data_IF_078823994625
#
_entry.id   IF_078823994625
#
_cell.length_a   1.000
_cell.length_b   1.000
_cell.length_c   1.000
_cell.angle_alpha   90.00
_cell.angle_beta   90.00
_cell.angle_gamma   90.00
#
_symmetry.space_group_name_H-M   'P 1'
#
loop_
_entity.id
_entity.type
_entity.pdbx_description
1 polymer ?
#
# COMPACT_ATOMS: atom_id res chain seq x y z
N UNK A 1 19.50 -15.69 16.35
CA UNK A 1 18.90 -16.30 15.73
C UNK A 1 17.31 -16.37 16.36
N UNK A 2 16.38 -15.85 15.84
CA UNK A 2 14.82 -15.96 15.60
C UNK A 2 14.84 -17.76 15.21
N UNK A 3 15.12 -18.77 15.84
CA UNK A 3 14.05 -19.65 15.40
C UNK A 3 12.45 -19.78 15.67
N UNK A 4 12.11 -19.46 14.58
CA UNK A 4 10.62 -19.53 14.42
C UNK A 4 10.11 -20.11 13.94
N UNK A 5 9.72 -21.47 14.31
CA UNK A 5 8.83 -22.75 13.49
C UNK A 5 8.73 -22.06 12.07
N UNK A 6 9.64 -22.79 10.93
CA UNK A 6 9.09 -22.34 9.26
C UNK A 6 10.97 -22.35 9.13
N UNK A 7 10.62 -21.87 7.52
CA UNK A 7 11.94 -21.64 6.82
C UNK A 7 12.25 -21.38 5.38
N UNK A 8 13.01 -20.77 5.04
CA UNK A 8 13.25 -19.80 3.82
C UNK A 8 13.56 -20.83 2.68
N UNK A 9 12.63 -21.00 1.79
CA UNK A 9 12.51 -22.32 0.28
C UNK A 9 12.87 -21.10 -0.84
N UNK A 10 13.35 -21.85 -1.83
CA UNK A 10 12.88 -21.92 -3.14
C UNK A 10 11.89 -22.15 -3.54
N UNK A 11 10.81 -21.24 -3.92
CA UNK A 11 9.91 -21.74 -4.69
C UNK A 11 9.67 -21.62 -6.29
N UNK A 12 9.41 -23.00 -6.40
CA UNK A 12 9.03 -23.56 -7.94
C UNK A 12 7.53 -23.42 -8.39
N UNK A 13 6.55 -23.70 -7.41
CA UNK A 13 5.37 -23.83 -7.55
C UNK A 13 4.84 -22.06 -6.79
N UNK A 14 4.41 -22.06 -8.28
CA UNK A 14 3.76 -21.11 -8.58
C UNK A 14 2.44 -20.56 -8.30
N UNK A 15 1.50 -21.72 -8.30
CA UNK A 15 0.21 -21.59 -7.39
C UNK A 15 0.49 -21.63 -5.64
N UNK A 16 1.16 -21.84 -5.37
CA UNK A 16 0.77 -21.60 -3.80
C UNK A 16 1.26 -20.11 -4.05
N UNK A 17 2.42 -19.54 -4.73
CA UNK A 17 2.89 -17.92 -4.54
C UNK A 17 1.70 -17.07 -5.03
N UNK A 18 0.81 -17.27 -5.73
CA UNK A 18 -0.72 -16.79 -6.08
C UNK A 18 -1.56 -17.11 -4.79
N UNK A 19 -1.31 -18.38 -4.41
CA UNK A 19 -2.31 -18.21 -3.23
C UNK A 19 -2.18 -17.26 -2.11
N UNK A 20 -0.76 -16.67 -1.64
CA UNK A 20 -0.07 -16.26 -0.42
C UNK A 20 -0.77 -14.65 -1.22
N UNK A 21 -0.15 -14.08 -2.23
CA UNK A 21 -1.05 -12.92 -2.86
C UNK A 21 -2.30 -12.34 -2.99
N UNK A 22 -3.03 -13.43 -3.34
CA UNK A 22 -4.68 -13.74 -3.07
C UNK A 22 -5.02 -13.46 -1.79
N UNK A 23 -4.35 -14.09 -1.10
CA UNK A 23 -4.66 -13.69 0.75
C UNK A 23 -4.41 -12.67 1.57
N UNK A 24 -2.92 -12.07 0.92
CA UNK A 24 -2.42 -10.51 1.33
C UNK A 24 -3.37 -9.31 0.85
N UNK A 25 -3.67 -9.77 -0.91
CA UNK A 25 -4.44 -8.79 -1.13
C UNK A 25 -5.78 -8.35 -0.68
N UNK A 26 -6.46 -9.96 0.10
CA UNK A 26 -7.56 -9.65 0.76
C UNK A 26 -7.10 -9.07 2.16
N UNK A 27 -6.27 -8.83 2.68
CA UNK A 27 -6.03 -8.07 3.72
C UNK A 27 -5.27 -6.88 3.63
N UNK A 28 -4.59 -6.59 2.80
CA UNK A 28 -4.56 -4.90 2.55
C UNK A 28 -5.04 -4.12 1.66
N UNK A 29 -5.60 -3.12 2.07
CA UNK A 29 -6.28 -2.06 1.25
C UNK A 29 -5.77 -1.57 0.00
N UNK A 30 -6.13 -1.43 -1.07
CA UNK A 30 -5.69 -1.05 -2.36
C UNK A 30 -4.94 -1.88 -2.99
N UNK A 31 -4.71 -3.25 -2.25
CA UNK A 31 -3.67 -4.18 -3.33
C UNK A 31 -5.19 -4.70 -4.20
N UNK A 32 -4.08 -5.47 -5.62
CA UNK A 32 -5.13 -6.18 -6.24
C UNK A 32 -4.56 -7.43 -6.88
N UNK A 33 -5.66 -8.30 -7.30
CA UNK A 33 -5.48 -9.53 -7.33
C UNK A 33 -4.86 -9.14 -8.36
N UNK A 34 -3.81 -10.42 -8.94
CA UNK A 34 -2.64 -10.34 -10.26
C UNK A 34 -3.95 -10.94 -11.39
N UNK A 35 -3.66 -9.91 -12.70
CA UNK A 35 -4.61 -10.15 -13.18
C UNK A 35 -3.81 -11.81 -14.11
N UNK A 36 -4.49 -12.28 -15.42
CA UNK A 36 -4.17 -13.45 -15.80
C UNK A 36 -3.11 -13.37 -16.77
N UNK A 37 -3.13 -11.90 -17.53
CA UNK A 37 -2.09 -11.82 -18.45
C UNK A 37 -0.53 -11.68 -17.80
N UNK A 38 -0.76 -11.13 -16.15
CA UNK A 38 0.56 -10.92 -14.87
C UNK A 38 1.16 -12.86 -14.85
N UNK A 39 -0.09 -13.31 -14.39
CA UNK A 39 -0.42 -14.52 -14.07
C UNK A 39 1.12 -15.50 -14.86
N UNK A 40 0.57 -14.95 -16.19
CA UNK A 40 1.09 -15.52 -17.06
C UNK A 40 2.41 -15.36 -17.48
N UNK A 41 2.56 -13.62 -17.36
CA UNK A 41 3.91 -13.39 -17.48
C UNK A 41 5.32 -13.97 -15.91
N UNK A 42 4.89 -13.68 -15.18
CA UNK A 42 4.99 -13.86 -14.07
C UNK A 42 5.83 -15.78 -13.82
N UNK A 43 4.43 -16.54 -14.75
CA UNK A 43 5.35 -18.33 -14.27
C UNK A 43 5.89 -18.71 -15.77
N UNK A 44 6.44 -17.28 -16.62
CA UNK A 44 7.37 -18.04 -17.70
C UNK A 44 8.65 -16.93 -17.50
N UNK A 45 8.49 -16.38 -16.54
CA UNK A 45 9.84 -15.53 -16.18
C UNK A 45 10.81 -15.76 -15.34
N UNK A 46 11.83 -16.72 -16.39
CA UNK A 46 13.05 -17.47 -15.87
C UNK A 46 13.82 -16.91 -14.96
N UNK A 47 13.83 -15.21 -15.58
CA UNK A 47 15.05 -14.04 -14.36
C UNK A 47 14.70 -13.92 -12.79
N UNK A 48 13.25 -14.28 -12.94
CA UNK A 48 12.70 -13.78 -11.76
C UNK A 48 12.76 -15.16 -10.67
N UNK A 49 13.55 -14.86 -9.57
CA UNK A 49 13.70 -15.99 -8.53
C UNK A 49 12.85 -15.50 -7.14
N UNK A 50 12.04 -16.80 -7.00
CA UNK A 50 11.23 -16.59 -5.74
C UNK A 50 12.05 -17.45 -4.38
N UNK A 51 12.10 -16.78 -3.41
CA UNK A 51 12.20 -16.74 -1.98
C UNK A 51 10.32 -17.37 -1.22
N UNK A 52 10.64 -18.12 -0.20
CA UNK A 52 9.69 -18.37 0.78
C UNK A 52 9.55 -18.33 1.83
N UNK A 53 8.78 -17.75 3.05
CA UNK A 53 8.90 -18.64 4.25
C UNK A 53 7.64 -19.37 4.29
N UNK A 54 8.23 -20.25 4.48
CA UNK A 54 7.12 -21.52 4.83
C UNK A 54 6.69 -21.98 6.32
N UNK A 55 5.73 -21.85 7.20
CA UNK A 55 5.37 -22.21 8.51
C UNK A 55 5.66 -23.76 8.45
N UNK A 56 5.43 -24.70 9.88
CA UNK A 56 5.98 -26.08 9.90
C UNK A 56 4.71 -26.43 9.31
N UNK A 57 3.52 -26.36 9.08
CA UNK A 57 2.25 -26.78 8.65
C UNK A 57 2.47 -27.31 6.91
N UNK A 58 3.78 -26.50 6.25
CA UNK A 58 3.75 -26.05 5.21
C UNK A 58 3.28 -24.78 4.24
N UNK A 59 2.29 -24.25 5.52
CA UNK A 59 1.66 -22.87 4.43
C UNK A 59 2.84 -21.94 4.33
N UNK A 60 2.86 -21.28 3.01
CA UNK A 60 3.71 -19.93 2.48
C UNK A 60 3.24 -19.00 3.55
N UNK A 61 3.59 -18.26 4.02
CA UNK A 61 3.21 -17.05 4.82
C UNK A 61 3.87 -15.51 4.33
N UNK A 62 4.78 -15.84 3.14
CA UNK A 62 5.00 -14.60 2.70
C UNK A 62 5.91 -15.15 1.25
N UNK A 63 6.80 -14.37 0.84
CA UNK A 63 7.72 -14.81 -0.26
C UNK A 63 8.29 -13.10 -0.97
N UNK A 64 9.33 -13.57 -1.79
CA UNK A 64 10.00 -12.31 -2.02
C UNK A 64 10.62 -12.74 -3.45
N UNK A 65 9.51 -12.11 -4.85
CA UNK A 65 10.44 -12.48 -6.42
C UNK A 65 11.70 -11.12 -6.14
N UNK A 66 12.15 -11.58 -6.91
CA UNK A 66 13.51 -10.65 -7.16
C UNK A 66 14.38 -11.11 -8.19
N UNK A 67 15.17 -10.34 -9.06
CA UNK A 67 15.99 -10.19 -10.21
C UNK A 67 17.07 -9.81 -9.64
N UNK A 68 18.04 -10.42 -10.33
CA UNK A 68 19.82 -9.56 -10.38
C UNK A 68 19.44 -8.66 -12.20
N UNK A 69 19.97 -7.56 -11.76
CA UNK A 69 20.42 -6.48 -12.57
C UNK A 69 22.03 -6.13 -12.46
N UNK A 70 22.43 -5.85 -13.94
CA UNK A 70 23.98 -5.41 -14.08
C UNK A 70 23.77 -3.79 -13.37
N UNK A 71 24.55 -3.32 -12.19
CA UNK A 71 24.54 -2.32 -11.71
C UNK A 71 26.16 -1.56 -12.17
N UNK A 72 26.65 -2.23 -13.70
CA UNK A 72 27.83 -1.91 -14.25
C UNK A 72 28.02 -1.91 -15.52
N UNK A 73 28.18 -0.93 -16.50
CA UNK A 73 28.02 -1.53 -17.87
C UNK A 73 29.92 -2.17 -18.40
N UNK A 74 30.71 -1.76 -17.46
CA UNK A 74 32.33 -2.07 -17.13
C UNK A 74 32.24 -3.17 -16.32
N UNK A 75 31.84 -3.86 -15.61
CA UNK A 75 31.68 -4.77 -14.75
C UNK A 75 30.83 -5.56 -14.25
N UNK A 76 30.31 -7.12 -15.51
CA UNK A 76 29.72 -8.06 -14.70
C UNK A 76 28.86 -8.60 -13.43
N UNK A 77 30.47 -8.31 -12.61
CA UNK A 77 30.26 -9.09 -10.91
C UNK A 77 29.37 -8.25 -10.42
N UNK A 78 29.13 -6.70 -11.09
CA UNK A 78 28.57 -5.70 -9.81
C UNK A 78 26.99 -5.72 -10.15
N UNK A 79 26.52 -6.56 -9.38
CA UNK A 79 25.12 -6.40 -9.36
C UNK A 79 24.34 -5.82 -8.53
N UNK A 80 23.12 -5.27 -8.83
CA UNK A 80 22.08 -5.12 -7.76
C UNK A 80 21.25 -6.08 -8.00
N UNK A 81 19.86 -6.16 -7.02
CA UNK A 81 19.27 -6.79 -6.62
C UNK A 81 17.90 -6.19 -6.63
N UNK A 82 17.15 -6.26 -8.02
CA UNK A 82 15.41 -5.84 -7.71
C UNK A 82 14.42 -6.68 -7.55
N UNK A 83 13.87 -6.21 -6.36
CA UNK A 83 12.95 -6.64 -5.60
C UNK A 83 11.64 -6.36 -6.48
N UNK A 84 11.14 -7.47 -7.30
CA UNK A 84 9.45 -6.92 -8.24
C UNK A 84 8.23 -7.20 -7.13
N UNK A 85 8.55 -7.92 -6.18
CA UNK A 85 7.05 -8.50 -5.44
C UNK A 85 7.64 -8.65 -3.70
N UNK A 86 7.03 -8.13 -2.63
CA UNK A 86 7.50 -8.38 -1.42
C UNK A 86 5.96 -8.93 -0.84
N UNK A 87 6.04 -9.98 -0.10
CA UNK A 87 4.50 -10.11 0.62
C UNK A 87 5.01 -10.38 1.42
N UNK A 88 4.20 -10.22 2.58
CA UNK A 88 4.23 -11.30 4.00
C UNK A 88 3.03 -10.96 5.23
N UNK A 89 2.52 -12.10 5.92
CA UNK A 89 1.74 -11.96 6.88
C UNK A 89 1.98 -11.11 8.31
N UNK A 90 3.31 -10.79 8.12
CA UNK A 90 3.90 -9.93 9.31
C UNK A 90 4.98 -9.57 9.27
N UNK A 91 5.66 -9.39 10.87
CA UNK A 91 7.37 -8.56 10.91
C UNK A 91 7.89 -9.26 11.08
N UNK A 92 7.54 -10.84 11.32
CA UNK A 92 8.51 -11.75 11.47
C UNK A 92 9.08 -12.60 10.07
N UNK A 93 7.75 -12.84 9.69
CA UNK A 93 8.23 -12.97 8.02
C UNK A 93 9.01 -12.28 6.96
N UNK A 94 8.88 -11.16 7.61
CA UNK A 94 9.07 -9.73 7.18
C UNK A 94 11.17 -10.05 7.30
N UNK A 95 11.00 -9.88 8.23
CA UNK A 95 12.69 -9.74 8.79
C UNK A 95 13.34 -11.44 8.54
N UNK A 96 12.59 -12.34 8.59
CA UNK A 96 13.07 -13.62 7.78
C UNK A 96 13.38 -13.17 6.08
N UNK A 97 12.77 -12.72 5.51
CA UNK A 97 12.80 -12.72 4.02
C UNK A 97 13.56 -11.57 3.78
N UNK A 98 13.84 -10.54 3.96
CA UNK A 98 14.85 -9.69 4.40
C UNK A 98 16.28 -10.14 4.89
N UNK A 99 16.61 -11.26 5.83
CA UNK A 99 17.40 -11.54 6.19
C UNK A 99 18.33 -12.38 5.06
N UNK A 100 17.05 -13.17 4.21
CA UNK A 100 17.69 -14.44 2.93
C UNK A 100 18.15 -13.20 2.06
N UNK A 101 17.33 -12.06 1.91
CA UNK A 101 17.91 -11.21 0.64
C UNK A 101 19.51 -10.67 0.90
N UNK A 102 19.78 -10.38 2.44
CA UNK A 102 20.92 -10.35 3.10
C UNK A 102 21.78 -11.17 2.57
N UNK A 103 21.52 -12.65 2.86
CA UNK A 103 22.66 -13.28 2.54
C UNK A 103 23.16 -13.32 1.17
N UNK A 104 22.72 -12.63 0.07
CA UNK A 104 23.04 -12.87 -1.30
C UNK A 104 24.03 -11.05 -1.96
N UNK A 105 24.37 -11.04 -0.88
CA UNK A 105 25.45 -10.03 -0.41
C UNK A 105 26.87 -10.05 -1.47
N UNK A 106 27.19 -11.31 -1.74
CA UNK A 106 28.28 -11.97 -2.36
C UNK A 106 27.62 -11.16 -3.52
N UNK A 107 26.80 -11.55 -4.01
CA UNK A 107 26.46 -11.87 -5.25
C UNK A 107 26.00 -10.31 -6.25
N UNK A 108 25.29 -9.04 -4.97
CA UNK A 108 24.59 -8.20 -5.12
C UNK A 108 24.95 -6.93 -4.12
N UNK A 109 25.55 -5.69 -4.43
CA UNK A 109 25.82 -4.63 -3.20
C UNK A 109 24.83 -4.15 -3.11
N UNK A 110 23.61 -3.85 -3.61
CA UNK A 110 22.81 -3.17 -3.28
C UNK A 110 21.31 -3.93 -3.71
N UNK A 111 20.23 -3.55 -2.66
CA UNK A 111 18.74 -4.07 -3.15
C UNK A 111 17.83 -2.50 -3.24
N UNK A 112 17.53 -2.98 -4.48
CA UNK A 112 16.34 -1.97 -4.52
C UNK A 112 15.01 -2.45 -4.64
N UNK A 113 14.06 -2.15 -3.51
CA UNK A 113 12.93 -2.37 -2.94
C UNK A 113 11.93 -1.20 -3.30
N UNK A 114 10.77 -1.57 -3.83
CA UNK A 114 9.48 -0.64 -4.49
C UNK A 114 8.79 -0.41 -2.94
N UNK A 115 8.16 -0.15 -2.11
CA UNK A 115 7.29 -0.84 -1.30
C UNK A 115 6.13 0.57 -1.15
N UNK A 116 5.19 0.34 -0.80
CA UNK A 116 3.81 1.50 -0.17
C UNK A 116 3.93 1.37 1.28
N UNK A 117 5.17 0.78 2.25
CA UNK A 117 5.31 0.99 3.49
C UNK A 117 5.99 2.76 3.43
N UNK A 118 5.27 3.43 3.97
CA UNK A 118 6.49 4.62 4.44
C UNK A 118 7.51 4.65 5.35
N UNK A 119 7.22 3.44 6.21
CA UNK A 119 8.05 3.63 7.85
C UNK A 119 8.95 2.35 7.40
N UNK A 120 9.15 2.47 6.82
CA UNK A 120 10.21 0.84 5.93
C UNK A 120 11.53 1.23 6.43
N UNK A 121 11.93 2.57 6.50
CA UNK A 121 13.32 2.66 6.83
C UNK A 121 13.70 2.35 8.68
N UNK A 122 12.57 2.45 9.45
CA UNK A 122 12.86 1.97 10.86
C UNK A 122 13.23 0.70 10.53
N UNK A 123 12.85 -0.04 10.00
CA UNK A 123 13.59 -1.33 10.00
C UNK A 123 14.83 -1.89 9.72
N UNK A 124 15.44 -0.67 9.32
CA UNK A 124 17.10 -0.89 8.93
C UNK A 124 18.07 -0.07 9.99
N UNK A 125 18.86 -1.06 10.23
CA UNK A 125 19.88 -0.71 11.22
C UNK A 125 20.89 0.74 11.00
N UNK A 126 20.92 0.89 9.25
CA UNK A 126 21.28 2.05 8.47
C UNK A 126 20.44 2.46 7.81
N UNK A 127 19.29 3.57 7.94
CA UNK A 127 18.59 3.76 6.94
C UNK A 127 18.57 5.12 5.91
N UNK A 128 19.68 5.08 5.97
CA UNK A 128 20.82 6.12 4.65
C UNK A 128 20.77 5.09 3.82
N UNK A 129 20.10 6.24 2.51
CA UNK A 129 20.23 5.00 0.92
C UNK A 129 21.52 4.71 0.03
N UNK A 130 21.99 4.12 -0.74
CA UNK A 130 23.05 4.58 -1.99
C UNK A 130 24.00 5.57 -2.25
N UNK A 131 22.44 6.35 -2.56
CA UNK A 131 22.74 7.56 -3.23
C UNK A 131 24.43 7.87 -3.17
N UNK A 132 24.22 8.13 -1.62
CA UNK A 132 25.29 9.44 -1.28
C UNK A 132 25.23 10.88 -1.67
N UNK A 133 23.67 10.88 -1.70
CA UNK A 133 22.92 12.30 -1.94
C UNK A 133 23.18 12.56 -0.22
N UNK A 134 23.79 14.19 -0.11
CA UNK A 134 24.00 14.66 0.87
C UNK A 134 22.87 15.75 0.64
N UNK A 135 22.17 16.13 1.65
CA UNK A 135 21.06 17.09 1.75
C UNK A 135 21.42 17.99 2.43
N UNK A 136 21.44 19.91 2.52
CA UNK A 136 21.61 20.52 3.00
C UNK A 136 21.70 20.34 4.57
N UNK A 137 22.60 20.94 5.70
CA UNK A 137 21.63 20.92 6.74
C UNK A 137 22.27 19.33 7.33
N UNK A 138 23.37 18.51 6.73
CA UNK A 138 23.53 17.25 7.40
C UNK A 138 22.84 16.77 7.71
N UNK A 139 21.66 16.31 6.60
CA UNK A 139 20.36 15.23 6.53
C UNK A 139 20.95 14.12 5.47
N UNK A 140 20.71 13.14 5.40
CA UNK A 140 20.57 12.04 4.48
C UNK A 140 19.82 11.37 4.44
N UNK A 141 19.84 11.25 2.96
CA UNK A 141 18.78 10.61 2.09
C UNK A 141 18.37 9.20 2.75
N UNK A 142 17.13 9.14 3.16
CA UNK A 142 16.53 7.57 3.10
C UNK A 142 15.96 6.86 2.40
N UNK A 143 15.42 7.50 1.10
CA UNK A 143 15.04 6.95 0.11
C UNK A 143 14.11 7.83 -1.37
N UNK A 144 13.27 7.09 -1.94
CA UNK A 144 13.00 8.14 -3.15
C UNK A 144 11.54 8.07 -3.46
N UNK A 145 10.70 9.20 -2.89
CA UNK A 145 9.18 9.28 -2.70
C UNK A 145 8.72 9.19 -4.10
N UNK A 146 7.62 8.50 -4.71
CA UNK A 146 6.82 8.22 -6.23
C UNK A 146 5.65 8.88 -5.45
N UNK A 147 4.87 8.81 -6.42
CA UNK A 147 3.79 8.95 -6.87
C UNK A 147 3.25 7.26 -7.65
N UNK A 148 2.50 6.54 -7.07
CA UNK A 148 2.24 5.56 -7.62
C UNK A 148 1.11 5.67 -8.35
N UNK A 149 0.05 4.29 -8.26
CA UNK A 149 -1.39 4.27 -9.15
C UNK A 149 -2.24 5.37 -8.22
N UNK A 150 -2.93 6.11 -9.01
CA UNK A 150 -4.37 6.61 -9.01
C UNK A 150 -5.69 6.14 -9.09
N UNK A 151 -6.48 6.54 -7.83
CA UNK A 151 -7.54 5.76 -7.66
C UNK A 151 -8.87 6.54 -8.16
N UNK A 152 -9.49 6.06 -8.90
CA UNK A 152 -11.29 7.33 -9.27
C UNK A 152 -12.11 6.38 -8.26
N UNK A 153 -13.48 7.51 -7.92
CA UNK A 153 -14.31 7.10 -7.18
C UNK A 153 -15.28 7.23 -8.39
N UNK A 154 -15.49 6.32 -9.03
CA UNK A 154 -16.86 6.13 -9.79
C UNK A 154 -17.95 6.64 -9.20
N UNK A 155 -18.19 6.30 -8.21
CA UNK A 155 -19.26 6.04 -7.21
C UNK A 155 -19.25 5.84 -6.12
N UNK A 156 -19.01 6.72 -4.58
CA UNK A 156 -18.80 6.62 -3.47
C UNK A 156 -19.91 6.34 -2.72
N UNK A 157 -20.90 6.40 -2.84
CA UNK A 157 -21.85 5.40 -2.28
C UNK A 157 -21.76 3.92 -2.69
N UNK A 158 -21.70 3.38 -3.61
CA UNK A 158 -21.21 2.79 -3.99
C UNK A 158 -19.91 1.69 -3.61
N UNK A 159 -18.80 2.22 -3.38
CA UNK A 159 -17.34 2.19 -2.89
C UNK A 159 -18.06 1.93 -1.44
N UNK A 160 -18.95 2.82 -0.72
CA UNK A 160 -18.73 2.67 0.96
C UNK A 160 -19.67 1.24 0.94
N UNK A 161 -20.46 1.26 0.48
CA UNK A 161 -20.87 -0.52 0.71
C UNK A 161 -20.06 -1.23 0.31
N UNK A 162 -20.02 -1.40 -1.15
CA UNK A 162 -18.44 -2.88 -1.08
C UNK A 162 -17.22 -2.39 0.01
N UNK A 163 -16.96 -1.51 0.68
CA UNK A 163 -16.15 -1.57 1.47
C UNK A 163 -16.90 -1.58 3.29
N UNK A 164 -17.84 -1.84 3.47
CA UNK A 164 -18.56 -1.80 4.54
C UNK A 164 -17.56 -3.25 5.60
N UNK A 165 -17.25 -3.70 4.75
CA UNK A 165 -16.20 -4.73 6.05
C UNK A 165 -15.20 -3.93 6.72
N UNK A 166 -15.10 -3.09 6.33
CA UNK A 166 -13.81 -2.11 7.20
C UNK A 166 -14.21 -1.75 8.78
N UNK A 167 -13.51 -2.12 9.73
CA UNK A 167 -13.88 -0.90 11.02
C UNK A 167 -12.88 0.18 10.98
N UNK A 168 -13.85 0.83 11.49
CA UNK A 168 -13.28 2.44 11.45
C UNK A 168 -13.33 2.68 13.10
N UNK A 169 -12.70 3.84 13.68
CA UNK A 169 -12.91 4.25 15.13
C UNK A 169 -14.31 4.05 15.59
N UNK A 170 -14.64 4.17 16.91
CA UNK A 170 -15.74 4.42 17.09
C UNK A 170 -16.32 5.54 17.39
N UNK A 171 -17.35 5.78 17.09
CA UNK A 171 -18.67 6.94 16.88
C UNK A 171 -19.33 6.77 16.25
N UNK A 172 -20.44 8.43 15.82
CA UNK A 172 -21.34 8.70 15.48
C UNK A 172 -21.27 9.89 14.96
N UNK A 173 -21.88 10.23 13.58
CA UNK A 173 -21.57 11.39 12.33
C UNK A 173 -22.11 11.13 11.13
N UNK A 174 -22.80 11.87 10.88
CA UNK A 174 -23.25 12.29 9.21
C UNK A 174 -22.33 13.19 8.55
N UNK A 175 -21.77 12.80 7.75
CA UNK A 175 -21.03 13.82 6.59
C UNK A 175 -21.48 14.29 5.42
N UNK A 176 -21.33 15.05 4.74
CA UNK A 176 -21.44 15.59 3.27
C UNK A 176 -20.60 15.67 2.41
N UNK A 177 -20.19 15.14 1.56
CA UNK A 177 -19.11 15.71 0.43
C UNK A 177 -19.34 15.72 -0.51
N UNK A 178 -19.38 17.09 -0.69
CA UNK A 178 -19.31 18.32 -1.91
C UNK A 178 -19.02 18.47 -2.79
N UNK A 179 -18.99 17.62 -4.19
CA UNK A 179 -17.86 18.08 -5.16
C UNK A 179 -18.27 17.93 -7.19
N UNK A 180 -17.45 18.61 -7.78
CA UNK A 180 -18.33 18.25 -8.82
C UNK A 180 -17.43 17.31 -9.81
N UNK A 181 -18.30 15.89 -10.07
CA UNK A 181 -17.89 15.42 -11.34
C UNK A 181 -17.39 15.60 -12.53
N UNK A 182 -16.17 15.67 -12.63
CA UNK A 182 -15.83 15.89 -14.08
C UNK A 182 -16.09 15.20 -15.18
N UNK A 183 -16.50 14.15 -15.09
CA UNK A 183 -16.73 12.94 -16.37
C UNK A 183 -18.04 13.54 -16.43
N UNK A 184 -19.06 13.63 -15.57
CA UNK A 184 -20.42 14.18 -15.95
C UNK A 184 -20.47 15.67 -15.81
N UNK A 185 -19.80 16.18 -15.27
CA UNK A 185 -19.80 17.71 -15.48
C UNK A 185 -20.94 18.45 -14.43
N UNK A 186 -21.07 17.57 -13.34
CA UNK A 186 -21.95 17.71 -12.91
C UNK A 186 -21.42 18.45 -11.32
N UNK A 187 -22.85 19.06 -9.74
CA UNK A 187 -22.12 18.79 -8.85
C UNK A 187 -22.21 17.37 -8.23
N UNK A 188 -22.39 17.09 -7.39
CA UNK A 188 -22.86 16.35 -6.67
C UNK A 188 -22.76 16.52 -5.52
N UNK A 189 -23.51 15.63 -4.57
CA UNK A 189 -23.51 15.76 -2.84
C UNK A 189 -23.90 14.15 -2.30
N UNK A 190 -22.44 13.14 -1.77
CA UNK A 190 -22.63 11.83 -1.35
C UNK A 190 -22.47 12.27 0.06
N UNK A 191 -23.73 11.30 1.07
CA UNK A 191 -23.74 11.69 2.16
C UNK A 191 -23.66 10.40 3.05
N UNK A 192 -22.79 9.80 3.98
CA UNK A 192 -22.27 9.47 4.62
C UNK A 192 -22.19 9.22 6.05
N UNK A 193 -23.02 8.31 6.48
CA UNK A 193 -23.29 7.96 8.54
C UNK A 193 -21.80 7.07 8.52
N UNK A 194 -21.26 7.35 9.48
CA UNK A 194 -20.33 7.00 10.30
C UNK A 194 -21.43 6.37 11.92
N UNK A 195 -21.32 5.04 12.09
CA UNK A 195 -22.11 4.59 12.98
C UNK A 195 -21.39 2.97 14.08
N UNK A 196 -20.97 3.15 14.99
CA UNK A 196 -20.96 1.89 15.01
C UNK A 196 -19.56 1.64 14.80
N UNK A 197 -18.67 2.60 14.26
CA UNK A 197 -17.26 1.62 14.07
C UNK A 197 -17.10 1.07 12.24
N UNK A 198 -18.45 1.68 11.22
CA UNK A 198 -18.81 1.26 10.24
C UNK A 198 -19.59 2.93 9.61
N UNK A 199 -19.45 2.75 8.09
CA UNK A 199 -20.05 3.46 7.39
C UNK A 199 -21.06 3.20 6.81
N UNK A 200 -22.06 3.76 5.66
CA UNK A 200 -23.21 3.45 4.90
C UNK A 200 -23.67 4.90 4.73
N UNK A 201 -23.91 4.42 3.35
CA UNK A 201 -24.62 5.80 2.31
C UNK A 201 -25.93 6.31 2.59
N UNK A 202 -26.37 7.34 2.92
CA UNK A 202 -27.66 7.93 3.11
C UNK A 202 -28.09 8.60 1.70
N UNK A 203 -29.31 9.44 1.43
CA UNK A 203 -29.85 9.97 0.49
C UNK A 203 -29.12 11.29 0.38
N UNK A 204 -29.07 11.55 -0.57
CA UNK A 204 -28.06 12.98 -0.64
C UNK A 204 -28.52 14.35 -0.14
N UNK A 205 -30.66 13.90 0.23
CA UNK A 205 -30.72 15.07 0.78
C UNK A 205 -30.93 15.06 2.13
N UNK A 206 -30.40 13.81 2.63
CA UNK A 206 -30.23 13.52 4.25
C UNK A 206 -29.37 14.90 4.75
N UNK A 207 -29.59 15.34 6.35
CA UNK A 207 -28.89 16.68 6.63
C UNK A 207 -27.78 15.68 7.25
N UNK A 208 -26.77 16.52 6.96
CA UNK A 208 -25.69 16.50 7.59
C UNK A 208 -24.85 17.22 8.36
N UNK A 209 -23.94 17.05 9.79
CA UNK A 209 -23.27 17.69 10.85
C UNK A 209 -22.62 18.44 10.40
N UNK A 210 -21.31 17.72 9.42
CA UNK A 210 -20.20 18.06 8.47
C UNK A 210 -20.28 17.91 7.14
N UNK A 211 -19.80 19.16 6.55
CA UNK A 211 -19.63 19.09 4.98
C UNK A 211 -18.36 19.44 5.08
N UNK A 212 -17.92 18.38 3.42
CA UNK A 212 -16.40 18.49 3.18
C UNK A 212 -16.64 19.03 1.51
N UNK A 213 -16.13 20.14 1.33
CA UNK A 213 -16.13 20.30 0.03
C UNK A 213 -15.02 20.80 -0.83
N UNK A 214 -14.74 19.46 -1.68
CA UNK A 214 -13.71 18.91 -2.88
C UNK A 214 -13.61 18.85 -3.72
N UNK A 215 -12.48 18.56 -4.41
CA UNK A 215 -12.15 18.29 -5.99
C UNK A 215 -12.70 16.73 -6.16
N UNK A 216 -12.93 15.57 -7.00
CA UNK A 216 -13.47 14.36 -6.83
C UNK A 216 -12.34 13.40 -6.56
N UNK A 217 -10.93 13.59 -6.84
CA UNK A 217 -9.99 13.35 -6.56
C UNK A 217 -9.45 13.51 -4.85
N UNK A 218 -9.87 14.30 -4.55
CA UNK A 218 -9.48 14.80 -3.40
C UNK A 218 -10.43 14.00 -2.38
N UNK A 219 -11.90 13.90 -2.94
CA UNK A 219 -12.70 12.76 -2.01
C UNK A 219 -12.23 11.42 -2.19
N UNK A 220 -11.46 11.20 -3.23
CA UNK A 220 -10.95 9.46 -3.93
C UNK A 220 -9.73 9.58 -2.50
N UNK A 221 -9.07 10.46 -2.46
CA UNK A 221 -7.82 10.26 -1.47
C UNK A 221 -8.21 10.04 0.02
N UNK A 222 -9.15 10.52 0.70
CA UNK A 222 -10.31 10.55 1.54
C UNK A 222 -10.33 8.99 1.88
N UNK A 223 -11.72 8.55 0.91
CA UNK A 223 -12.05 7.65 1.21
C UNK A 223 -10.94 5.95 0.97
N UNK A 224 -10.14 6.69 -0.04
CA UNK A 224 -9.10 5.35 -0.03
C UNK A 224 -8.17 5.79 1.11
N UNK A 225 -8.15 6.44 1.66
CA UNK A 225 -6.91 6.65 3.10
C UNK A 225 -5.94 7.29 2.71
N UNK A 226 -5.53 7.39 1.36
CA UNK A 226 -3.95 7.99 1.06
C UNK A 226 -3.66 8.97 1.12
N UNK A 227 -4.63 9.85 1.95
CA UNK A 227 -4.15 11.40 2.62
C UNK A 227 -5.42 11.59 3.57
N UNK A 228 -5.01 12.32 4.93
CA UNK A 228 -5.68 12.37 6.06
C UNK A 228 -6.58 13.55 5.87
N UNK A 229 -7.76 14.04 6.17
CA UNK A 229 -8.64 14.89 6.18
C UNK A 229 -7.70 16.41 7.02
N UNK A 230 -7.19 16.07 8.24
CA UNK A 230 -6.11 16.75 8.77
C UNK A 230 -5.44 17.62 8.05
N UNK A 231 -4.69 17.07 6.82
CA UNK A 231 -3.47 17.24 5.99
C UNK A 231 -4.34 18.01 4.65
N UNK A 232 -5.50 17.38 4.62
CA UNK A 232 -6.04 18.29 3.37
C UNK A 232 -6.52 19.73 3.70
N UNK A 233 -7.27 19.92 4.80
CA UNK A 233 -7.71 20.87 5.09
C UNK A 233 -6.70 21.46 5.77
N UNK A 234 -5.61 21.60 6.03
CA UNK A 234 -3.88 22.38 6.20
C UNK A 234 -3.48 22.62 5.34
N UNK A 235 -3.47 22.14 4.26
CA UNK A 235 -3.03 22.39 2.91
C UNK A 235 -3.64 23.21 1.72
N UNK A 236 -5.42 23.26 2.71
CA UNK A 236 -6.10 24.16 1.54
C UNK A 236 -6.90 23.36 0.26
N UNK A 237 -6.65 22.40 0.53
CA UNK A 237 -7.10 21.41 -0.91
C UNK A 237 -8.78 20.97 -0.54
N UNK A 238 -9.50 21.02 0.58
CA UNK A 238 -10.59 20.85 1.22
C UNK A 238 -11.29 21.88 2.12
N UNK A 239 -12.04 22.76 1.97
CA UNK A 239 -12.87 23.13 2.59
C UNK A 239 -13.92 22.22 3.38
N UNK A 240 -14.37 22.72 4.86
CA UNK A 240 -14.86 21.82 5.70
C UNK A 240 -15.96 23.11 6.37
N UNK A 241 -16.84 22.72 6.90
CA UNK A 241 -17.89 23.01 7.53
C UNK A 241 -18.56 22.06 9.28
N UNK A 242 -18.40 22.37 10.04
CA UNK A 242 -19.12 21.41 11.22
C UNK A 242 -18.16 21.10 12.23
N UNK A 243 -18.38 20.08 12.65
CA UNK A 243 -17.29 19.04 13.78
C UNK A 243 -16.03 18.39 13.17
N UNK A 244 -15.57 18.39 11.78
CA UNK A 244 -14.99 18.33 10.94
C UNK A 244 -13.78 17.65 11.84
N UNK A 245 -13.21 17.68 12.35
CA UNK A 245 -12.09 17.02 13.32
C UNK A 245 -12.46 15.72 14.00
N UNK A 246 -13.65 15.81 14.26
CA UNK A 246 -14.64 14.27 14.70
C UNK A 246 -14.40 13.36 13.24
N UNK A 247 -14.71 13.85 11.88
CA UNK A 247 -14.70 13.04 11.08
C UNK A 247 -13.37 12.59 10.19
N UNK A 248 -12.32 13.39 10.47
CA UNK A 248 -10.76 13.31 10.50
C UNK A 248 -10.52 12.24 11.53
N UNK A 249 -11.09 11.70 12.73
CA UNK A 249 -11.24 10.55 13.64
C UNK A 249 -11.34 9.53 13.05
N UNK A 250 -12.70 9.95 12.59
CA UNK A 250 -13.71 9.03 12.07
C UNK A 250 -13.07 8.30 10.13
N UNK A 251 -12.21 8.76 9.96
CA UNK A 251 -11.76 8.46 8.40
C UNK A 251 -10.21 7.58 8.72
N UNK A 252 -9.74 8.08 9.89
CA UNK A 252 -8.74 7.19 10.00
C UNK A 252 -8.49 5.83 9.76
N UNK A 253 -8.14 4.98 8.95
CA UNK A 253 -8.19 3.86 8.55
C UNK A 253 -6.79 3.14 9.15
N UNK A 254 -5.77 3.77 9.38
CA UNK A 254 -4.44 3.29 10.38
C UNK A 254 -3.40 2.76 9.13
N UNK A 255 -4.04 2.57 7.81
CA UNK A 255 -3.37 1.91 6.98
C UNK A 255 -3.68 2.55 5.61
N UNK A 256 -2.31 3.17 4.72
CA UNK A 256 -2.63 3.31 3.57
C UNK A 256 -2.85 2.50 2.25
N UNK A 257 -3.46 2.92 1.26
CA UNK A 257 -3.44 1.84 -0.17
C UNK A 257 -2.20 1.66 0.00
N UNK A 258 -1.94 -0.02 -0.13
CA UNK A 258 -0.65 -0.71 -0.52
C UNK A 258 -1.22 -1.22 -2.02
N UNK A 259 -0.14 -0.74 -2.64
CA UNK A 259 -0.29 -1.48 -3.97
C UNK A 259 1.56 -1.84 -4.81
N UNK A 260 1.80 -2.63 -5.22
CA UNK A 260 2.72 -3.14 -5.36
C UNK A 260 2.86 -3.87 -6.95
N UNK A 261 1.87 -3.57 -7.77
CA UNK A 261 1.26 -4.00 -8.90
C UNK A 261 2.02 -2.73 -10.26
N UNK A 262 3.16 -3.72 -10.83
CA UNK A 262 3.55 -2.72 -12.19
C UNK A 262 2.72 -2.79 -13.61
N UNK A 263 1.74 -1.83 -13.40
CA UNK A 263 0.83 -1.73 -14.50
C UNK A 263 1.37 -1.67 -16.05
#
# INVERSE_FOLDING_TARGET
>A
PLTVGGGINTLEDFDRVLACHSRFAAQNHGMVEKFEEEVRAARTDVQVRRIGYCADDGTLRGYVAYRFESASDTNYTRNRLSVEELVYDDGVVLRALLGALKLQEDLAQTVLLRTGEEDFHHLLEDPQDVSGNYIDYGFLQTNVSAIGTMFKLLDPAAFVTATAYRTLPQGTLTAAFCYRDELAHRDCRTVLRFDGGRWSALPEEAPAEVTVTCRQGDLASLLMASCGLESMVRLGAVAVTGPWQQLAQLLHYGQKPWLNSDY
#
